data_IF_433941759460
#
_entry.id   IF_433941759460
#
_cell.length_a   1.000
_cell.length_b   1.000
_cell.length_c   1.000
_cell.angle_alpha   90.00
_cell.angle_beta   90.00
_cell.angle_gamma   90.00
#
_symmetry.space_group_name_H-M   'P 1'
#
loop_
_entity.id
_entity.type
_entity.pdbx_description
1 polymer ?
#
# COMPACT_ATOMS: atom_id res chain seq x y z
N UNK A 1 -42.64 5.32 24.76
CA UNK A 1 -43.39 5.92 24.78
C UNK A 1 -43.41 7.50 26.16
N UNK A 2 -42.85 7.98 25.75
CA UNK A 2 -42.19 9.16 26.60
C UNK A 2 -42.72 10.54 26.28
N UNK A 3 -44.08 10.71 26.99
CA UNK A 3 -44.63 12.55 27.35
C UNK A 3 -44.05 13.36 27.03
N UNK A 4 -44.09 14.30 26.25
CA UNK A 4 -43.91 15.94 25.91
C UNK A 4 -44.44 16.35 26.37
N UNK A 5 -44.38 17.20 27.56
CA UNK A 5 -45.32 18.37 28.23
C UNK A 5 -45.04 19.60 27.29
N UNK A 6 -45.88 20.17 26.46
CA UNK A 6 -45.38 21.51 25.66
C UNK A 6 -45.68 22.49 26.55
N UNK A 7 -45.14 23.76 26.88
CA UNK A 7 -45.99 24.95 27.07
C UNK A 7 -45.48 26.22 26.71
N UNK A 8 -46.50 27.03 25.89
CA UNK A 8 -46.35 28.09 24.63
C UNK A 8 -46.39 29.23 26.14
N UNK A 9 -45.24 30.65 25.79
CA UNK A 9 -45.15 31.87 25.94
C UNK A 9 -44.29 32.34 24.63
N UNK A 10 -45.13 33.24 23.67
CA UNK A 10 -44.56 34.29 22.95
C UNK A 10 -43.84 33.58 21.38
N UNK A 11 -44.49 33.01 20.65
CA UNK A 11 -43.90 32.76 19.45
C UNK A 11 -42.84 32.80 18.55
N UNK A 12 -41.90 32.43 19.26
CA UNK A 12 -41.09 32.08 18.84
C UNK A 12 -39.93 30.55 19.14
N UNK A 13 -39.78 29.61 18.57
CA UNK A 13 -39.18 28.47 18.71
C UNK A 13 -37.44 28.72 19.09
N UNK A 14 -37.28 28.79 20.34
CA UNK A 14 -36.15 28.48 20.53
C UNK A 14 -35.80 27.29 21.51
N UNK A 15 -34.59 27.03 21.36
CA UNK A 15 -34.11 26.15 22.25
C UNK A 15 -33.33 26.22 23.35
N UNK A 16 -33.89 25.95 24.31
CA UNK A 16 -32.77 26.68 25.31
C UNK A 16 -31.78 25.08 25.68
N UNK A 17 -30.81 25.14 25.59
CA UNK A 17 -29.44 24.22 26.18
C UNK A 17 -29.00 24.54 27.40
N UNK A 18 -29.30 22.90 28.22
CA UNK A 18 -29.24 22.93 29.39
C UNK A 18 -28.34 22.40 29.84
N UNK A 19 -27.04 23.45 30.18
CA UNK A 19 -25.77 23.83 30.44
C UNK A 19 -25.24 23.13 31.61
N UNK A 20 -25.14 21.84 31.42
CA UNK A 20 -24.45 20.58 32.42
C UNK A 20 -24.26 19.32 31.68
N UNK A 21 -23.53 18.96 30.58
CA UNK A 21 -23.09 17.93 29.69
C UNK A 21 -21.76 18.50 28.99
N UNK A 22 -20.77 18.11 29.74
CA UNK A 22 -18.94 18.48 29.22
C UNK A 22 -19.02 16.82 28.55
N UNK A 23 -18.58 17.11 26.83
CA UNK A 23 -18.61 15.88 26.25
C UNK A 23 -16.85 14.89 26.83
N UNK A 24 -17.63 13.78 27.63
CA UNK A 24 -16.24 12.79 27.68
C UNK A 24 -15.30 12.56 26.26
N UNK A 25 -13.98 13.34 26.36
CA UNK A 25 -12.70 12.87 25.80
C UNK A 25 -12.91 11.32 25.05
N UNK A 26 -12.25 11.32 24.05
CA UNK A 26 -12.52 9.84 23.59
C UNK A 26 -11.77 8.58 24.61
N UNK A 27 -12.09 8.01 25.49
CA UNK A 27 -11.31 7.19 26.71
C UNK A 27 -10.10 6.50 25.80
N UNK A 28 -8.99 6.83 26.14
CA UNK A 28 -7.29 6.28 25.78
C UNK A 28 -8.11 4.69 26.50
N UNK A 29 -7.95 3.88 25.19
CA UNK A 29 -7.64 2.58 25.11
C UNK A 29 -6.94 2.14 25.95
N UNK A 30 -6.82 1.99 27.53
CA UNK A 30 -5.71 0.99 27.80
C UNK A 30 -5.40 -0.65 27.65
N UNK A 31 -4.84 -0.59 27.27
CA UNK A 31 -3.89 -1.97 26.58
C UNK A 31 -4.46 -3.31 27.57
N UNK A 32 -5.28 -3.88 26.76
CA UNK A 32 -5.74 -4.80 27.67
C UNK A 32 -4.77 -5.94 27.95
N UNK A 33 -4.19 -6.32 29.15
CA UNK A 33 -3.50 -7.49 29.45
C UNK A 33 -3.42 -8.69 29.11
N UNK A 34 -2.78 -8.78 27.64
CA UNK A 34 -2.77 -9.81 27.04
C UNK A 34 -1.10 -9.93 26.27
N UNK A 35 -0.09 -9.07 26.79
CA UNK A 35 1.05 -8.56 25.76
C UNK A 35 1.91 -9.67 26.50
N UNK A 36 2.45 -10.25 25.74
CA UNK A 36 4.09 -10.94 25.99
C UNK A 36 4.24 -10.31 26.61
N UNK A 37 5.10 -10.14 27.58
CA UNK A 37 6.23 -9.57 28.22
C UNK A 37 7.08 -8.81 27.08
N UNK A 38 7.50 -7.66 26.80
CA UNK A 38 8.45 -7.69 25.80
C UNK A 38 9.90 -7.82 26.23
N UNK A 39 10.32 -8.45 27.36
CA UNK A 39 11.58 -9.46 27.01
C UNK A 39 11.79 -10.53 25.93
N UNK A 40 10.10 -11.00 25.48
CA UNK A 40 10.59 -12.43 24.58
C UNK A 40 10.06 -12.35 23.36
N UNK A 41 9.84 -11.17 22.77
CA UNK A 41 9.87 -10.81 21.61
C UNK A 41 11.19 -11.32 20.49
N UNK A 42 10.90 -11.90 19.57
CA UNK A 42 11.95 -12.31 18.37
C UNK A 42 12.68 -10.56 18.01
N UNK A 43 13.72 -10.83 17.67
CA UNK A 43 14.10 -9.41 16.89
C UNK A 43 13.19 -8.77 15.40
N UNK A 44 12.28 -9.65 15.03
CA UNK A 44 11.51 -9.46 13.61
C UNK A 44 10.37 -8.80 14.82
N UNK A 45 9.72 -9.69 15.81
CA UNK A 45 9.03 -9.12 16.19
C UNK A 45 8.71 -7.43 17.24
N UNK A 46 10.00 -7.46 17.81
CA UNK A 46 10.48 -5.81 18.17
C UNK A 46 10.55 -4.96 16.99
N UNK A 47 10.94 -5.32 16.08
CA UNK A 47 11.32 -4.56 14.91
C UNK A 47 10.04 -3.90 14.49
N UNK A 48 9.67 -4.52 14.25
CA UNK A 48 7.33 -4.21 14.12
C UNK A 48 6.88 -3.55 14.88
N UNK A 49 7.25 -3.94 16.49
CA UNK A 49 6.51 -3.64 17.45
C UNK A 49 6.27 -1.54 17.45
N UNK A 50 4.92 -1.49 17.71
CA UNK A 50 4.73 -0.10 17.78
C UNK A 50 5.11 0.61 15.78
N UNK A 51 5.07 0.18 15.02
CA UNK A 51 5.43 0.56 13.60
C UNK A 51 4.25 0.36 13.27
N UNK A 52 3.93 1.33 11.92
CA UNK A 52 2.69 1.93 11.05
C UNK A 52 3.42 1.61 9.86
N UNK A 53 2.47 0.35 8.82
CA UNK A 53 3.18 -0.17 7.66
C UNK A 53 2.14 0.59 6.61
N UNK A 54 2.80 0.92 5.36
CA UNK A 54 2.09 1.16 4.08
C UNK A 54 1.95 0.03 3.52
N UNK A 55 1.06 -0.40 2.83
CA UNK A 55 1.32 -1.77 1.84
C UNK A 55 0.21 -0.87 -0.15
N UNK A 56 0.98 -0.78 -0.99
CA UNK A 56 0.74 -1.11 -1.86
C UNK A 56 -0.19 -2.48 -2.25
N UNK A 57 -0.70 -2.61 -2.96
CA UNK A 57 -0.90 -4.63 -3.80
C UNK A 57 -1.54 -5.42 -2.70
N UNK A 58 -1.97 -5.17 -1.36
CA UNK A 58 -2.62 -5.79 -0.62
C UNK A 58 -3.55 -6.77 -0.49
N UNK A 59 -4.58 -5.86 -1.82
CA UNK A 59 -5.64 -7.17 -2.15
C UNK A 59 -5.00 -8.33 -3.15
N UNK A 60 -4.45 -8.27 -3.31
CA UNK A 60 -3.30 -8.99 -4.22
C UNK A 60 -2.69 -10.31 -3.77
N UNK A 61 -2.52 -11.68 -4.25
CA UNK A 61 -1.98 -12.55 -3.52
C UNK A 61 -0.71 -12.55 -2.64
N UNK A 62 0.11 -11.88 -2.87
CA UNK A 62 1.33 -11.56 -1.98
C UNK A 62 1.22 -11.17 -0.99
N UNK A 63 0.16 -9.56 -1.50
CA UNK A 63 -0.18 -8.44 -0.36
C UNK A 63 -1.12 -9.34 1.04
N UNK A 64 -1.91 -10.04 0.98
CA UNK A 64 -2.76 -10.82 1.32
C UNK A 64 -1.78 -11.81 2.46
N UNK A 65 -1.08 -12.34 2.33
CA UNK A 65 0.26 -13.31 2.86
C UNK A 65 0.87 -12.34 3.72
N UNK A 66 1.27 -10.89 3.47
CA UNK A 66 2.14 -10.25 4.07
C UNK A 66 1.27 -9.51 5.58
N UNK A 67 0.25 -9.25 5.00
CA UNK A 67 -0.69 -8.61 5.81
C UNK A 67 -1.04 -10.16 6.78
N UNK A 68 -1.21 -10.80 6.40
CA UNK A 68 -1.92 -11.90 7.31
C UNK A 68 -0.66 -12.52 8.28
N UNK A 69 0.62 -12.94 7.77
CA UNK A 69 1.27 -13.21 8.25
C UNK A 69 2.31 -11.82 9.29
N UNK A 70 2.33 -10.58 8.96
CA UNK A 70 2.29 -9.54 9.97
C UNK A 70 1.34 -9.51 10.97
N UNK A 71 0.24 -9.47 10.52
CA UNK A 71 -0.82 -9.56 11.76
C UNK A 71 -0.62 -10.49 12.61
N UNK A 72 -0.42 -12.01 12.42
CA UNK A 72 -0.84 -12.94 13.32
C UNK A 72 0.49 -13.02 13.79
N UNK A 73 1.78 -12.77 13.21
CA UNK A 73 3.26 -13.04 14.29
C UNK A 73 3.86 -12.09 14.77
N UNK A 74 3.48 -10.47 14.39
CA UNK A 74 3.81 -9.37 15.30
C UNK A 74 2.86 -8.48 15.66
N UNK A 75 3.40 -8.99 17.07
CA UNK A 75 2.23 -8.40 18.02
C UNK A 75 2.72 -6.94 18.23
N UNK A 76 1.76 -6.47 18.17
CA UNK A 76 2.13 -4.63 18.39
C UNK A 76 2.49 -4.00 17.18
N UNK A 77 2.12 -4.31 15.98
CA UNK A 77 1.79 -3.54 15.06
C UNK A 77 0.69 -2.63 15.13
N UNK A 78 1.09 -1.29 14.88
CA UNK A 78 0.01 -0.04 15.39
C UNK A 78 -0.90 0.08 14.35
N UNK A 79 -0.71 -0.29 13.34
CA UNK A 79 -1.76 0.47 11.89
C UNK A 79 -1.27 -0.48 10.59
N UNK A 80 -1.99 -1.02 9.65
CA UNK A 80 -1.28 -1.12 8.13
C UNK A 80 -2.24 -0.17 7.39
N UNK A 81 -2.16 0.77 6.29
CA UNK A 81 -2.39 2.09 6.31
C UNK A 81 -2.50 1.23 4.58
N UNK A 82 -3.55 0.67 3.74
CA UNK A 82 -3.72 -0.31 2.84
C UNK A 82 -4.13 0.49 1.43
N UNK A 83 -3.42 0.69 0.60
CA UNK A 83 -3.85 1.09 -0.91
C UNK A 83 -4.91 0.07 -1.15
N UNK A 84 -5.79 0.79 -1.42
CA UNK A 84 -7.30 0.72 -2.42
C UNK A 84 -8.05 1.12 -3.18
N UNK A 85 -7.68 0.61 -4.62
CA UNK A 85 -7.81 1.26 -5.84
C UNK A 85 -9.82 0.81 -5.77
N UNK A 86 -10.62 2.85 -5.63
CA UNK A 86 -12.04 2.42 -5.71
C UNK A 86 -12.09 1.62 -6.82
N UNK A 87 -13.77 1.14 -6.63
CA UNK A 87 -14.41 0.05 -7.86
C UNK A 87 -15.87 0.95 -7.42
N UNK A 88 -16.64 1.00 -9.04
CA UNK A 88 -17.85 1.36 -9.18
C UNK A 88 -18.72 0.76 -8.32
N UNK A 89 -20.18 1.57 -7.40
CA UNK A 89 -20.40 0.89 -6.57
C UNK A 89 -20.16 0.12 -5.38
N UNK A 90 -18.75 0.54 -5.22
CA UNK A 90 -18.40 -0.17 -3.66
C UNK A 90 -17.11 0.78 -2.85
N UNK A 91 -17.60 1.09 -1.89
CA UNK A 91 -16.46 1.56 -1.03
C UNK A 91 -15.01 1.46 -0.82
N UNK A 92 -13.96 1.60 -0.54
CA UNK A 92 -12.75 1.80 0.00
C UNK A 92 -12.74 0.29 1.46
N UNK A 93 -13.58 0.77 2.36
CA UNK A 93 -13.67 0.10 3.41
C UNK A 93 -14.43 -1.15 3.23
N UNK A 94 -15.48 -1.33 2.44
CA UNK A 94 -16.21 -2.67 2.16
C UNK A 94 -15.41 -3.27 1.15
N UNK A 95 -14.68 -2.88 0.55
CA UNK A 95 -13.85 -3.82 -0.26
C UNK A 95 -12.46 -4.45 0.54
N UNK A 96 -12.05 -3.68 1.64
CA UNK A 96 -11.32 -4.04 2.31
C UNK A 96 -11.81 -5.14 3.33
N UNK A 97 -12.93 -5.15 3.96
CA UNK A 97 -13.60 -6.12 4.35
C UNK A 97 -13.58 -7.34 3.83
N UNK A 98 -13.98 -6.85 2.92
CA UNK A 98 -14.25 -8.58 1.69
C UNK A 98 -12.91 -9.20 1.25
N UNK A 99 -11.65 -8.71 1.64
CA UNK A 99 -10.39 -9.64 1.57
C UNK A 99 -10.10 -10.21 2.65
N UNK A 100 -10.52 -9.87 3.58
CA UNK A 100 -10.09 -10.77 5.09
C UNK A 100 -11.51 -11.86 5.97
N UNK A 101 -12.21 -11.92 4.20
CA UNK A 101 -13.71 -12.89 4.40
C UNK A 101 -12.81 -14.23 3.60
N UNK A 102 -11.55 -14.28 2.93
CA UNK A 102 -11.15 -15.23 2.68
C UNK A 102 -10.39 -16.09 3.38
N UNK A 103 -10.44 -17.88 3.28
CA UNK A 103 -9.65 -18.57 3.95
C UNK A 103 -8.56 -18.58 4.41
N UNK A 104 -7.48 -17.59 3.69
CA UNK A 104 -6.20 -17.10 4.51
C UNK A 104 -6.07 -16.92 5.41
N UNK A 105 -7.11 -15.63 6.04
CA UNK A 105 -6.90 -15.34 7.17
C UNK A 105 -8.16 -16.10 8.36
N UNK A 106 -8.18 -17.41 8.12
CA UNK A 106 -8.66 -18.04 9.02
C UNK A 106 -8.33 -18.05 10.26
N UNK A 107 -6.66 -18.69 10.31
CA UNK A 107 -5.73 -18.57 11.74
C UNK A 107 -5.62 -17.42 11.79
N UNK A 108 -5.57 -15.76 11.40
CA UNK A 108 -5.52 -14.76 11.72
C UNK A 108 -7.00 -14.29 12.44
N UNK A 109 -7.77 -14.79 12.13
CA UNK A 109 -9.30 -14.84 12.97
C UNK A 109 -9.38 -15.27 14.24
N UNK A 110 -8.76 -16.39 14.31
CA UNK A 110 -8.83 -17.11 15.44
C UNK A 110 -8.13 -17.03 16.55
N UNK A 111 -6.56 -16.48 16.20
CA UNK A 111 -5.83 -15.80 17.05
C UNK A 111 -5.35 -14.52 17.11
N UNK A 112 -6.19 -13.82 16.22
CA UNK A 112 -6.02 -12.40 16.70
C UNK A 112 -7.51 -11.65 16.54
N UNK A 113 -8.77 -11.73 16.79
CA UNK A 113 -9.91 -11.52 16.02
C UNK A 113 -9.82 -10.33 16.29
N UNK A 114 -9.03 -9.24 16.92
CA UNK A 114 -9.64 -7.62 16.62
C UNK A 114 -8.63 -7.70 15.41
N UNK A 115 -7.66 -7.77 14.90
CA UNK A 115 -7.12 -7.46 14.20
C UNK A 115 -7.70 -6.19 12.40
N UNK A 116 -8.62 -6.50 12.77
CA UNK A 116 -9.34 -5.31 11.45
C UNK A 116 -9.42 -4.17 11.82
N UNK A 117 -9.17 -3.91 13.47
CA UNK A 117 -8.80 -2.26 14.06
C UNK A 117 -7.47 -1.96 13.45
N UNK A 118 -6.90 -2.24 13.26
CA UNK A 118 -5.21 -2.24 12.77
C UNK A 118 -5.23 -1.49 11.11
N UNK A 119 -6.21 -2.11 10.28
CA UNK A 119 -6.40 -1.78 9.12
C UNK A 119 -7.19 -0.39 8.63
N UNK A 120 -6.38 0.07 8.36
CA UNK A 120 -6.57 1.94 7.44
C UNK A 120 -6.92 1.67 6.02
N UNK A 121 -7.74 1.95 5.52
CA UNK A 121 -8.07 1.23 3.86
C UNK A 121 -7.57 2.89 3.57
N UNK A 122 -6.76 3.29 2.37
CA UNK A 122 -6.37 4.38 2.13
C UNK A 122 -7.02 4.40 0.27
N UNK A 123 -8.10 5.61 -0.03
CA UNK A 123 -8.32 5.03 -1.15
C UNK A 123 -7.11 5.69 -2.68
N UNK A 124 -7.01 4.85 -3.45
CA UNK A 124 -5.93 5.33 -4.30
C UNK A 124 -5.28 4.15 -5.15
N UNK A 125 -4.90 4.49 -6.76
CA UNK A 125 -4.30 3.66 -7.77
C UNK A 125 -3.41 3.94 -8.26
N UNK A 126 -2.63 3.16 -8.15
CA UNK A 126 -1.00 3.40 -8.48
C UNK A 126 -0.87 3.60 -9.89
N UNK A 127 -1.77 3.24 -10.55
CA UNK A 127 -2.06 4.01 -12.34
C UNK A 127 -2.22 5.48 -12.39
N UNK A 128 -2.43 6.10 -10.94
CA UNK A 128 -2.83 7.90 -11.20
C UNK A 128 -1.37 8.03 -10.17
N UNK A 129 -1.09 9.40 -10.90
CA UNK A 129 -0.07 10.20 -10.62
C UNK A 129 0.14 10.27 -9.00
N UNK A 130 1.02 10.36 -8.15
CA UNK A 130 1.12 10.48 -6.57
C UNK A 130 -0.07 9.39 -5.97
N UNK A 131 -0.29 8.04 -6.56
CA UNK A 131 -0.70 7.34 -6.09
C UNK A 131 -2.59 7.41 -6.29
N UNK A 132 -3.14 8.52 -6.63
CA UNK A 132 -4.17 8.95 -6.62
C UNK A 132 -4.92 8.73 -5.27
N UNK A 133 -4.17 9.12 -4.00
CA UNK A 133 -4.30 9.74 -2.75
C UNK A 133 -4.96 10.89 -2.20
N UNK A 134 -5.85 11.10 -1.93
CA UNK A 134 -6.15 12.70 -1.00
C UNK A 134 -4.74 13.14 0.01
N UNK A 135 -4.66 14.32 -0.27
CA UNK A 135 -4.20 15.11 0.52
C UNK A 135 -4.11 15.00 1.69
N UNK A 136 -5.25 14.28 2.46
CA UNK A 136 -5.13 14.14 3.79
C UNK A 136 -4.78 12.51 4.71
N UNK A 137 -5.14 11.98 3.45
CA UNK A 137 -4.25 10.72 3.32
C UNK A 137 -3.02 10.35 2.92
N UNK A 138 -2.18 11.37 2.32
CA UNK A 138 -0.70 11.37 2.22
C UNK A 138 -0.10 12.09 2.96
N UNK A 139 -0.92 13.16 3.91
CA UNK A 139 -0.22 13.66 5.33
C UNK A 139 -0.43 12.38 6.51
N UNK A 140 -1.44 11.69 6.31
CA UNK A 140 -1.19 10.51 7.60
C UNK A 140 -0.35 10.06 7.66
N UNK A 141 -0.19 9.07 5.66
CA UNK A 141 1.14 8.21 6.06
C UNK A 141 2.25 9.10 6.42
N UNK A 142 2.51 9.97 5.92
CA UNK A 142 4.09 10.68 6.16
C UNK A 142 3.85 10.71 7.78
N UNK A 143 3.05 11.29 8.62
CA UNK A 143 3.27 11.32 9.99
C UNK A 143 3.23 10.01 10.44
N UNK A 144 2.58 9.14 10.12
CA UNK A 144 2.02 7.49 10.78
C UNK A 144 3.31 6.38 10.01
N UNK A 145 3.31 6.33 9.18
CA UNK A 145 4.35 5.43 8.88
C UNK A 145 5.64 5.33 8.89
N UNK A 146 5.98 3.73 9.24
CA UNK A 146 7.94 3.94 9.22
C UNK A 146 7.79 2.43 8.39
N UNK A 147 7.12 1.85 7.77
CA UNK A 147 7.55 0.78 6.52
C UNK A 147 6.38 0.80 5.48
N UNK A 148 7.45 0.41 4.73
CA UNK A 148 6.38 0.35 2.96
C UNK A 148 6.82 -0.45 2.36
N UNK A 149 5.68 -0.87 1.92
CA UNK A 149 5.78 -2.18 1.17
C UNK A 149 5.11 -1.81 -0.64
N UNK A 150 6.06 -1.85 -1.31
CA UNK A 150 5.35 -1.97 -2.79
C UNK A 150 5.26 -2.45 -3.58
N UNK A 151 4.02 -3.91 -3.07
CA UNK A 151 3.40 -4.88 -3.44
C UNK A 151 3.42 -5.15 -5.29
N UNK A 152 1.94 -3.45 -4.86
CA UNK A 152 1.50 -3.32 -6.20
C UNK A 152 2.26 -3.31 -7.77
N UNK A 153 1.38 -4.33 -8.25
CA UNK A 153 2.05 -4.63 -10.27
C UNK A 153 0.59 -4.86 -11.28
N UNK A 154 0.74 -5.02 -12.38
CA UNK A 154 -0.28 -6.06 -13.42
C UNK A 154 0.97 -7.01 -13.65
N UNK A 155 0.57 -8.07 -13.35
CA UNK A 155 1.44 -9.10 -13.46
C UNK A 155 1.13 -9.77 -14.86
N UNK A 156 0.03 -9.29 -15.48
CA UNK A 156 -0.74 -9.81 -16.71
C UNK A 156 0.44 -9.64 -18.09
N UNK A 157 0.85 -10.92 -18.13
CA UNK A 157 2.38 -11.20 -19.54
C UNK A 157 1.73 -10.18 -20.69
N UNK A 158 0.39 -10.56 -20.82
CA UNK A 158 0.07 -9.54 -22.25
C UNK A 158 -0.59 -8.11 -21.80
N UNK A 159 -0.31 -7.82 -20.58
CA UNK A 159 -0.56 -6.17 -20.38
C UNK A 159 -0.24 -5.11 -21.45
N UNK A 160 -0.90 -4.53 -22.18
CA UNK A 160 -0.52 -3.51 -22.57
C UNK A 160 0.69 -2.28 -22.29
N UNK A 161 1.62 -2.16 -22.43
CA UNK A 161 2.88 -1.48 -22.10
C UNK A 161 2.02 -0.21 -21.61
N UNK A 162 1.32 0.47 -22.24
CA UNK A 162 0.92 2.28 -22.40
C UNK A 162 0.28 1.75 -20.28
N UNK A 163 -0.87 0.72 -20.45
CA UNK A 163 -1.13 0.11 -18.85
C UNK A 163 -0.67 -0.02 -17.83
N UNK A 164 0.80 -0.84 -18.34
CA UNK A 164 1.59 -1.07 -17.37
C UNK A 164 2.74 -0.40 -16.65
N UNK A 165 3.16 0.84 -17.64
CA UNK A 165 4.15 1.22 -17.24
C UNK A 165 3.95 2.52 -16.09
N UNK A 166 2.16 3.33 -16.43
CA UNK A 166 1.92 3.82 -15.09
C UNK A 166 1.64 2.90 -13.74
N UNK A 167 1.81 1.46 -13.89
CA UNK A 167 1.51 1.13 -12.73
C UNK A 167 2.40 0.39 -11.99
N UNK A 168 3.50 -0.36 -13.20
CA UNK A 168 4.65 -0.87 -12.63
C UNK A 168 5.81 -0.42 -12.03
N UNK A 169 5.85 0.73 -12.93
CA UNK A 169 6.96 1.78 -12.94
C UNK A 169 6.99 3.16 -12.46
N UNK A 170 6.07 4.01 -13.47
CA UNK A 170 5.46 5.00 -12.47
C UNK A 170 5.38 5.16 -11.00
N UNK A 171 4.42 4.36 -10.63
CA UNK A 171 4.27 4.22 -9.19
C UNK A 171 5.03 3.86 -8.25
N UNK A 172 6.17 3.42 -8.48
CA UNK A 172 7.65 3.22 -8.15
C UNK A 172 8.40 4.51 -8.13
N UNK A 173 8.18 5.17 -8.78
CA UNK A 173 8.52 6.78 -8.58
C UNK A 173 7.91 7.58 -7.14
N UNK A 174 6.76 6.98 -7.75
CA UNK A 174 5.61 8.40 -7.29
C UNK A 174 5.70 7.65 -5.50
N UNK A 175 6.00 6.07 -5.07
CA UNK A 175 5.71 5.61 -4.20
C UNK A 175 7.63 5.73 -3.63
N UNK A 176 8.69 6.10 -4.13
CA UNK A 176 9.88 6.56 -3.42
C UNK A 176 9.60 7.24 -3.10
N UNK A 177 8.99 9.16 -3.78
CA UNK A 177 8.63 10.06 -3.62
C UNK A 177 7.65 10.67 -2.53
N UNK A 178 6.62 9.90 -2.20
CA UNK A 178 6.28 9.50 -0.96
C UNK A 178 7.09 9.17 0.28
N UNK A 179 7.68 8.03 0.36
CA UNK A 179 8.78 7.60 0.96
C UNK A 179 9.95 9.09 1.32
N UNK A 180 10.56 9.45 0.84
CA UNK A 180 11.34 10.68 1.05
C UNK A 180 11.06 11.38 2.19
N UNK A 181 9.71 12.05 2.50
CA UNK A 181 8.51 12.74 3.10
C UNK A 181 8.72 12.12 4.43
N UNK A 182 8.68 10.71 4.41
CA UNK A 182 8.31 9.84 5.60
C UNK A 182 9.46 10.25 6.88
N UNK A 183 9.45 11.06 7.50
CA UNK A 183 10.51 11.44 8.52
C UNK A 183 11.11 9.98 9.14
N UNK A 184 10.31 9.52 10.14
CA UNK A 184 10.64 8.00 10.51
C UNK A 184 10.72 6.79 9.78
N UNK A 185 11.18 6.97 8.03
CA UNK A 185 11.31 5.70 7.32
C UNK A 185 12.53 4.83 7.82
N UNK A 186 12.00 3.46 8.42
CA UNK A 186 13.01 2.20 8.53
C UNK A 186 13.46 1.62 7.21
N UNK A 187 12.14 1.26 6.57
CA UNK A 187 12.41 0.56 5.54
C UNK A 187 11.43 0.64 4.24
N UNK A 188 11.98 0.28 3.18
CA UNK A 188 11.00 0.37 1.99
C UNK A 188 11.52 -0.91 1.43
N UNK A 189 10.58 -1.96 0.79
CA UNK A 189 10.70 -2.78 0.33
C UNK A 189 9.80 -2.83 -1.14
N UNK A 190 10.47 -2.64 -2.07
CA UNK A 190 9.94 -3.40 -3.84
C UNK A 190 9.79 -4.49 -3.61
N UNK A 191 8.44 -4.72 -4.45
CA UNK A 191 8.75 -6.29 -4.50
C UNK A 191 8.62 -6.35 -6.12
N UNK A 192 9.67 -6.81 -6.31
CA UNK A 192 10.19 -7.01 -8.21
C UNK A 192 9.63 -8.71 -8.49
N UNK A 193 10.66 -9.13 -9.55
CA UNK A 193 10.23 -10.47 -9.83
C UNK A 193 11.87 -10.90 -10.50
N UNK A 194 12.18 -12.20 -9.85
CA UNK A 194 13.33 -13.19 -10.43
C UNK A 194 13.63 -12.82 -11.71
N UNK A 195 12.53 -12.66 -12.95
CA UNK A 195 12.52 -12.48 -14.13
C UNK A 195 12.89 -11.36 -14.68
N UNK A 196 12.74 -10.53 -13.66
CA UNK A 196 13.21 -8.45 -14.15
C UNK A 196 14.59 -8.72 -15.14
N UNK A 197 15.73 -10.14 -14.85
CA UNK A 197 17.31 -9.65 -15.65
C UNK A 197 17.29 -11.40 -16.29
N UNK A 198 16.15 -11.38 -16.48
CA UNK A 198 16.08 -12.96 -17.33
C UNK A 198 16.83 -13.21 -18.96
N UNK A 199 17.33 -11.67 -19.49
CA UNK A 199 18.35 -11.72 -21.00
C UNK A 199 19.34 -12.38 -20.03
N UNK A 200 20.00 -12.10 -18.77
CA UNK A 200 21.27 -12.75 -18.69
C UNK A 200 21.26 -14.17 -18.16
N UNK A 201 22.42 -14.90 -18.29
CA UNK A 201 22.48 -15.65 -18.77
C UNK A 201 22.77 -16.03 -16.80
N UNK A 202 23.28 -15.62 -15.85
CA UNK A 202 23.75 -15.56 -14.54
C UNK A 202 23.02 -14.22 -13.66
N UNK A 203 22.05 -14.63 -12.59
CA UNK A 203 21.75 -13.01 -12.11
C UNK A 203 21.95 -13.35 -10.72
N UNK A 204 23.12 -12.09 -10.11
CA UNK A 204 23.37 -12.19 -9.06
C UNK A 204 22.39 -10.49 -8.34
N UNK A 205 22.52 -10.76 -7.11
CA UNK A 205 21.70 -9.64 -5.85
C UNK A 205 22.47 -7.92 -6.49
N UNK A 206 22.73 -7.64 -7.69
CA UNK A 206 23.37 -6.60 -7.97
C UNK A 206 22.03 -5.56 -8.87
N UNK A 207 22.06 -4.58 -8.69
CA UNK A 207 21.26 -3.93 -9.90
C UNK A 207 22.17 -4.28 -11.43
N UNK A 208 21.20 -3.98 -12.53
CA UNK A 208 21.37 -4.30 -14.35
C UNK A 208 21.42 -3.41 -14.94
N UNK A 209 21.66 -3.00 -15.61
CA UNK A 209 21.37 -2.29 -16.58
C UNK A 209 20.05 -2.05 -17.22
N UNK A 210 19.14 -0.95 -17.38
CA UNK A 210 17.59 -1.23 -17.86
C UNK A 210 17.38 -1.97 -19.40
N UNK A 211 16.34 -2.24 -19.72
CA UNK A 211 16.17 -2.14 -21.24
C UNK A 211 16.17 -0.34 -21.83
N UNK A 212 15.59 0.23 -21.17
CA UNK A 212 15.04 1.87 -21.23
C UNK A 212 15.84 2.64 -20.30
N UNK A 213 15.99 3.45 -20.20
CA UNK A 213 15.55 5.01 -19.47
C UNK A 213 14.60 5.18 -18.68
N UNK A 214 13.94 4.83 -17.28
CA UNK A 214 12.88 4.71 -16.96
C UNK A 214 12.14 6.12 -16.89
N UNK A 215 12.62 7.64 -16.96
CA UNK A 215 12.31 8.11 -16.67
C UNK A 215 11.51 8.73 -18.74
N UNK A 216 12.25 8.00 -19.74
CA UNK A 216 11.87 8.07 -21.34
C UNK A 216 10.86 7.54 -21.39
N UNK A 217 11.09 6.25 -20.77
CA UNK A 217 9.95 5.10 -20.76
C UNK A 217 8.29 5.81 -20.28
N UNK A 218 8.37 6.37 -19.01
CA UNK A 218 7.54 6.88 -18.58
C UNK A 218 7.11 8.14 -20.00
N UNK A 219 7.34 9.07 -19.66
CA UNK A 219 7.16 10.39 -20.93
C UNK A 219 7.03 9.57 -22.41
N UNK A 220 7.77 8.63 -22.75
CA UNK A 220 7.44 8.21 -23.76
C UNK A 220 5.62 7.70 -23.96
N UNK A 221 5.46 6.76 -22.75
CA UNK A 221 4.24 6.06 -22.67
C UNK A 221 2.71 6.77 -22.59
N UNK A 222 3.34 8.18 -21.79
CA UNK A 222 2.48 9.31 -21.88
C UNK A 222 1.76 9.79 -23.15
N UNK A 223 2.91 10.26 -24.01
CA UNK A 223 2.48 11.26 -25.13
C UNK A 223 2.08 10.07 -26.23
N UNK A 224 2.12 9.13 -26.38
CA UNK A 224 2.04 8.03 -27.59
C UNK A 224 0.32 7.84 -27.34
N UNK A 225 -0.43 7.73 -28.68
CA UNK A 225 -1.93 6.95 -28.52
C UNK A 225 -1.35 5.87 -28.47
N UNK A 226 -2.59 4.92 -28.13
CA UNK A 226 -2.69 3.55 -27.92
C UNK A 226 -2.28 2.64 -28.95
N UNK A 227 -2.24 3.09 -30.15
CA UNK A 227 -1.95 2.10 -31.08
C UNK A 227 -0.52 2.18 -31.81
N UNK A 228 -0.10 3.01 -31.49
CA UNK A 228 1.36 3.79 -31.65
C UNK A 228 2.10 3.29 -30.62
N UNK A 229 1.72 3.04 -29.19
CA UNK A 229 2.25 2.31 -28.12
C UNK A 229 2.43 0.60 -28.77
N UNK A 230 1.25 -0.05 -28.69
CA UNK A 230 1.17 -1.20 -29.65
C UNK A 230 2.30 -2.04 -30.51
N UNK A 231 2.24 -0.84 -31.41
CA UNK A 231 3.05 -1.08 -32.50
C UNK A 231 4.24 -1.19 -32.35
N UNK A 232 4.90 -0.41 -31.55
CA UNK A 232 6.47 -0.01 -31.21
C UNK A 232 6.71 -1.42 -29.72
N UNK A 233 5.63 -1.77 -28.99
CA UNK A 233 5.92 -2.52 -27.83
C UNK A 233 6.85 -3.32 -28.37
N UNK A 234 6.30 -4.58 -29.38
CA UNK A 234 7.43 -5.51 -29.86
C UNK A 234 9.20 -4.92 -29.38
N UNK A 235 9.62 -3.85 -29.83
CA UNK A 235 10.61 -3.39 -30.52
C UNK A 235 11.16 -2.94 -29.25
N UNK A 236 10.39 -2.55 -28.01
CA UNK A 236 10.52 -1.90 -26.66
C UNK A 236 11.21 -3.24 -26.16
N UNK A 237 10.49 -4.33 -25.81
CA UNK A 237 10.65 -5.76 -24.94
C UNK A 237 11.92 -5.91 -25.22
N UNK A 238 12.08 -5.82 -26.56
CA UNK A 238 13.41 -6.64 -27.20
C UNK A 238 14.19 -7.92 -26.61
N UNK A 239 14.91 -8.24 -25.64
CA UNK A 239 14.87 -9.33 -24.76
C UNK A 239 14.24 -9.77 -24.01
N UNK A 240 13.45 -9.57 -23.46
CA UNK A 240 12.69 -9.71 -22.94
C UNK A 240 11.29 -10.59 -22.93
N UNK A 241 11.15 -11.38 -21.90
CA UNK A 241 9.72 -12.68 -23.04
C UNK A 241 8.42 -11.27 -22.96
N UNK A 242 7.98 -10.32 -21.89
CA UNK A 242 6.71 -10.36 -22.10
C UNK A 242 6.86 -8.64 -21.34
N UNK A 243 5.75 -7.97 -21.36
CA UNK A 243 5.33 -6.52 -20.19
C UNK A 243 5.63 -6.55 -19.20
N UNK A 244 5.79 -7.72 -18.20
CA UNK A 244 5.82 -7.62 -16.88
C UNK A 244 7.15 -7.46 -16.31
N UNK A 245 8.19 -8.86 -17.13
CA UNK A 245 9.19 -8.98 -16.74
C UNK A 245 10.32 -7.22 -17.15
N UNK A 246 10.22 -7.06 -18.34
CA UNK A 246 10.01 -5.83 -19.02
C UNK A 246 9.86 -4.45 -17.94
N UNK A 247 8.59 -4.58 -17.76
CA UNK A 247 8.50 -3.23 -16.57
C UNK A 247 9.13 -3.49 -15.36
N UNK A 248 9.02 -4.67 -14.67
CA UNK A 248 9.77 -4.74 -13.77
C UNK A 248 11.14 -4.67 -13.76
N UNK A 249 12.34 -4.88 -14.40
CA UNK A 249 13.36 -4.79 -15.06
C UNK A 249 13.58 -2.82 -14.91
N UNK A 250 12.82 -1.95 -15.63
CA UNK A 250 12.89 -1.03 -15.38
C UNK A 250 12.16 -0.07 -14.17
N UNK A 251 11.55 -0.63 -13.53
CA UNK A 251 10.88 -0.16 -12.13
C UNK A 251 12.11 -0.39 -11.12
N UNK A 252 13.50 -1.44 -11.01
CA UNK A 252 14.48 -1.62 -10.55
C UNK A 252 15.44 -0.33 -10.95
N UNK A 253 15.30 0.05 -12.06
CA UNK A 253 16.17 0.87 -12.53
C UNK A 253 15.93 2.40 -12.14
N UNK A 254 14.33 2.79 -11.53
CA UNK A 254 13.70 4.00 -10.77
C UNK A 254 14.21 3.78 -9.50
N UNK A 255 14.37 2.66 -9.07
CA UNK A 255 14.98 2.89 -7.53
C UNK A 255 16.67 3.26 -7.49
N UNK A 256 17.31 2.43 -8.40
CA UNK A 256 19.02 2.86 -8.57
C UNK A 256 18.88 4.26 -9.10
N UNK A 257 17.86 5.05 -9.61
CA UNK A 257 18.23 6.34 -10.17
C UNK A 257 17.92 7.50 -8.49
N UNK A 258 16.69 6.97 -8.18
CA UNK A 258 16.27 8.04 -6.90
C UNK A 258 15.98 7.93 -5.66
N UNK A 259 16.56 6.05 -5.46
CA UNK A 259 16.60 6.00 -3.54
C UNK A 259 17.14 6.99 -2.79
N UNK A 260 18.80 7.29 -3.63
CA UNK A 260 19.18 8.13 -2.42
C UNK A 260 19.88 7.33 -1.42
N UNK A 261 19.52 7.82 -0.39
CA UNK A 261 19.86 6.94 1.11
C UNK A 261 19.01 6.84 1.84
N UNK A 262 17.53 6.35 1.39
CA UNK A 262 16.43 5.58 1.47
C UNK A 262 16.83 4.18 2.01
N UNK A 263 15.86 3.64 2.90
CA UNK A 263 16.77 2.57 3.47
C UNK A 263 15.70 1.59 2.95
N UNK A 264 16.15 0.47 1.75
CA UNK A 264 16.05 -0.29 0.41
C UNK A 264 15.72 -1.52 0.67
N UNK A 265 15.01 -1.97 0.38
CA UNK A 265 15.41 -3.37 0.00
C UNK A 265 14.30 -3.91 -1.36
N UNK A 266 14.96 -4.57 -2.77
CA UNK A 266 14.23 -5.26 -3.59
C UNK A 266 14.41 -6.66 -3.28
N UNK A 267 13.07 -7.20 -3.15
CA UNK A 267 12.78 -8.56 -3.12
C UNK A 267 12.45 -9.71 -4.97
N UNK A 268 13.16 -10.17 -5.48
CA UNK A 268 12.53 -10.72 -6.14
C UNK A 268 12.37 -12.20 -6.05
N UNK A 269 10.65 -12.29 -5.86
CA UNK A 269 10.29 -13.65 -5.80
C UNK A 269 10.30 -14.54 -7.49
N UNK A 270 10.67 -15.56 -7.52
CA UNK A 270 10.14 -16.19 -8.12
C UNK A 270 8.58 -16.85 -8.65
N UNK A 271 8.31 -17.28 -9.81
CA UNK A 271 6.86 -17.55 -9.30
C UNK A 271 7.17 -19.37 -9.10
N UNK A 272 6.26 -19.19 -8.05
CA UNK A 272 5.45 -20.64 -7.42
C UNK A 272 4.08 -21.24 -7.47
#
# INVERSE_FOLDING_TARGET
>A
MVEVLLDRIDGQEVAVVDSNCIPESPTKCSPTENSTPINELSPIQEFYYGQSIFITGGTGFMGKLLIEKVLRTCPGVASIYLLVRPKKGKDVHQRTEEIFDDALFTKLRDEQPKFRHQIVAIAGDCSQPNLGISSQDRATIIREVSIVFHVAATVRFDEKLKLAVPINVRSTRDVLNLCKEIPNLKSFVHVSTAYANCPQSVIEEKFYDPPMDSDKLIALMECVEDKLAEDITPQLLGKWPNTYAYTKAVAENVIRKQAGDLPIGIFRPAIG
#
